data_IF_441977394748
#
_entry.id   IF_441977394748
#
_cell.length_a   1.000
_cell.length_b   1.000
_cell.length_c   1.000
_cell.angle_alpha   90.00
_cell.angle_beta   90.00
_cell.angle_gamma   90.00
#
_symmetry.space_group_name_H-M   'P 1'
#
loop_
_entity.id
_entity.type
_entity.pdbx_description
1 polymer ?
#
# COMPACT_ATOMS: atom_id res chain seq x y z
N UNK A 1 -35.11 -14.87 -34.53
CA UNK A 1 -33.43 -14.55 -34.93
C UNK A 1 -33.27 -13.45 -34.83
N UNK A 2 -33.66 -12.86 -34.60
CA UNK A 2 -33.42 -11.04 -34.36
C UNK A 2 -32.76 -10.95 -32.51
N UNK A 3 -34.28 -11.81 -31.61
CA UNK A 3 -33.69 -11.25 -30.03
C UNK A 3 -32.53 -12.40 -29.86
N UNK A 4 -32.50 -13.55 -30.27
CA UNK A 4 -31.27 -14.23 -30.11
C UNK A 4 -29.71 -13.28 -30.56
N UNK A 5 -30.20 -12.42 -31.68
CA UNK A 5 -28.64 -11.80 -31.68
C UNK A 5 -28.60 -10.56 -31.05
N UNK A 6 -29.57 -10.31 -30.24
CA UNK A 6 -29.79 -9.05 -29.12
C UNK A 6 -28.94 -9.86 -27.76
N UNK A 7 -29.81 -10.81 -27.40
CA UNK A 7 -29.20 -11.42 -26.35
C UNK A 7 -27.50 -11.98 -26.07
N UNK A 8 -27.26 -12.20 -27.45
CA UNK A 8 -25.84 -12.90 -27.67
C UNK A 8 -24.89 -11.39 -27.54
N UNK A 9 -25.31 -10.30 -28.04
CA UNK A 9 -24.14 -8.78 -28.36
C UNK A 9 -24.78 -8.39 -26.52
N UNK A 10 -25.67 -8.36 -25.99
CA UNK A 10 -25.70 -8.36 -24.60
C UNK A 10 -24.97 -9.00 -23.78
N UNK A 11 -24.54 -10.21 -23.92
CA UNK A 11 -23.86 -11.04 -23.15
C UNK A 11 -22.07 -10.78 -23.53
N UNK A 12 -22.29 -10.15 -24.41
CA UNK A 12 -20.71 -9.81 -24.87
C UNK A 12 -20.29 -8.52 -23.92
N UNK A 13 -21.25 -7.74 -24.21
CA UNK A 13 -20.96 -6.27 -23.65
C UNK A 13 -20.57 -6.30 -21.50
N UNK A 14 -21.78 -7.65 -21.15
CA UNK A 14 -21.64 -7.93 -19.73
C UNK A 14 -20.09 -8.57 -19.79
N UNK A 15 -19.81 -9.63 -20.45
CA UNK A 15 -18.34 -10.01 -20.14
C UNK A 15 -17.71 -8.94 -19.99
N UNK A 16 -17.39 -8.17 -21.12
CA UNK A 16 -16.42 -7.28 -21.50
C UNK A 16 -16.32 -6.52 -19.75
N UNK A 17 -17.72 -5.82 -19.60
CA UNK A 17 -17.31 -5.51 -18.46
C UNK A 17 -16.70 -5.87 -17.16
N UNK A 18 -17.38 -7.14 -17.13
CA UNK A 18 -16.61 -8.15 -15.93
C UNK A 18 -14.98 -8.38 -16.38
N UNK A 19 -14.94 -8.47 -17.56
CA UNK A 19 -13.12 -8.36 -17.61
C UNK A 19 -12.22 -7.25 -17.39
N UNK A 20 -12.72 -6.03 -18.06
CA UNK A 20 -11.97 -4.32 -17.50
C UNK A 20 -12.08 -4.73 -16.11
N UNK A 21 -13.27 -4.88 -15.40
CA UNK A 21 -13.17 -4.65 -13.68
C UNK A 21 -12.05 -5.70 -13.06
N UNK A 22 -12.40 -7.31 -13.68
CA UNK A 22 -11.24 -8.06 -13.14
C UNK A 22 -9.66 -7.70 -13.66
N UNK A 23 -9.87 -7.17 -14.70
CA UNK A 23 -8.01 -6.34 -15.25
C UNK A 23 -7.78 -5.19 -14.16
N UNK A 24 -8.75 -4.38 -13.97
CA UNK A 24 -8.23 -3.40 -12.93
C UNK A 24 -7.83 -3.64 -11.71
N UNK A 25 -8.70 -4.96 -10.87
CA UNK A 25 -8.27 -5.23 -9.91
C UNK A 25 -7.07 -6.15 -9.44
N UNK A 26 -6.56 -6.78 -10.88
CA UNK A 26 -5.70 -7.27 -10.71
C UNK A 26 -4.43 -6.31 -10.86
N UNK A 27 -4.75 -5.14 -11.84
CA UNK A 27 -3.17 -4.15 -11.94
C UNK A 27 -3.38 -3.54 -10.72
N UNK A 28 -4.53 -3.43 -9.79
CA UNK A 28 -4.31 -2.46 -8.74
C UNK A 28 -3.67 -3.47 -7.63
N UNK A 29 -4.01 -4.73 -7.71
CA UNK A 29 -3.28 -6.18 -6.60
C UNK A 29 -1.80 -6.00 -7.21
N UNK A 30 -1.37 -5.87 -8.18
CA UNK A 30 -0.07 -6.45 -8.71
C UNK A 30 0.76 -5.24 -8.57
N UNK A 31 0.04 -3.39 -8.97
CA UNK A 31 1.05 -2.33 -8.00
C UNK A 31 1.06 -2.78 -6.47
N UNK A 32 0.14 -2.78 -5.66
CA UNK A 32 0.10 -3.25 -4.51
C UNK A 32 1.03 -3.73 -4.28
N UNK A 33 1.33 -5.07 -4.45
CA UNK A 33 2.06 -6.30 -4.14
C UNK A 33 3.73 -5.89 -4.62
N UNK A 34 4.05 -5.34 -5.63
CA UNK A 34 5.40 -5.27 -6.12
C UNK A 34 5.91 -3.72 -5.41
N UNK A 35 5.12 -2.60 -5.25
CA UNK A 35 5.34 -1.45 -5.13
C UNK A 35 6.35 -1.26 -3.24
N UNK A 36 6.08 -2.92 -2.80
CA UNK A 36 7.20 -2.46 -1.61
C UNK A 36 8.27 -3.66 -1.72
N UNK A 37 8.87 -2.92 -0.18
CA UNK A 37 10.20 -3.71 0.31
C UNK A 37 10.75 -4.92 -0.15
N UNK A 38 11.11 -5.72 -0.43
CA UNK A 38 11.56 -7.25 -0.27
C UNK A 38 11.08 -8.03 1.10
N UNK A 39 11.98 -7.23 1.88
CA UNK A 39 11.98 -7.92 2.73
C UNK A 39 11.48 -6.92 4.32
N UNK A 40 11.38 -6.72 5.24
CA UNK A 40 11.27 -6.25 6.59
C UNK A 40 12.51 -5.65 7.13
N UNK A 41 13.73 -6.13 6.68
CA UNK A 41 15.30 -5.79 6.51
C UNK A 41 15.57 -4.46 6.40
N UNK A 42 14.96 -4.44 4.91
CA UNK A 42 15.10 -3.67 3.72
C UNK A 42 14.46 -2.60 4.25
N UNK A 43 12.80 -2.47 4.27
CA UNK A 43 11.99 -1.50 5.13
C UNK A 43 12.52 -0.75 6.54
N UNK A 44 13.18 -1.97 7.07
CA UNK A 44 13.73 -0.73 8.21
C UNK A 44 14.91 0.03 8.09
N UNK A 45 15.55 -0.61 7.02
CA UNK A 45 17.06 -0.27 6.90
C UNK A 45 16.40 1.56 6.33
N UNK A 46 15.42 1.43 5.12
CA UNK A 46 15.05 2.89 4.56
C UNK A 46 14.24 3.25 5.56
N UNK A 47 13.63 3.02 6.23
CA UNK A 47 13.00 4.10 7.26
C UNK A 47 14.16 4.89 8.15
N UNK A 48 14.99 3.65 8.94
CA UNK A 48 16.02 4.65 9.28
C UNK A 48 17.03 5.36 8.98
N UNK A 49 17.56 4.85 7.51
CA UNK A 49 18.07 5.46 6.47
C UNK A 49 17.31 7.40 6.28
N UNK A 50 15.84 7.10 6.30
CA UNK A 50 15.27 8.23 5.93
C UNK A 50 15.43 9.39 7.29
N UNK A 51 15.09 8.56 8.97
CA UNK A 51 14.54 9.44 9.99
C UNK A 51 16.70 10.11 10.80
N UNK A 52 17.43 9.19 10.03
CA UNK A 52 19.02 9.78 9.97
C UNK A 52 19.25 11.10 9.23
N UNK A 53 18.54 11.39 8.01
CA UNK A 53 18.43 12.38 7.54
C UNK A 53 17.55 13.46 7.91
N UNK A 54 16.63 13.69 8.95
CA UNK A 54 15.37 14.41 9.06
C UNK A 54 16.46 14.72 10.70
N UNK A 55 16.10 16.64 10.98
CA UNK A 55 16.96 17.52 11.88
C UNK A 55 15.90 17.14 12.90
N UNK A 56 16.15 16.45 14.12
CA UNK A 56 15.49 15.97 15.13
C UNK A 56 15.87 16.76 16.59
N UNK A 57 15.89 18.18 16.52
CA UNK A 57 16.48 18.56 17.11
C UNK A 57 15.22 18.16 18.93
N UNK A 58 14.14 17.96 19.13
CA UNK A 58 13.59 17.29 19.83
C UNK A 58 13.60 16.00 20.61
N UNK A 59 14.04 15.13 19.68
CA UNK A 59 14.62 13.78 19.98
C UNK A 59 12.85 13.22 19.57
N UNK A 60 12.17 13.89 18.95
CA UNK A 60 10.70 13.16 19.00
C UNK A 60 10.44 12.38 17.77
N UNK A 61 11.38 12.26 16.77
CA UNK A 61 10.93 11.31 15.61
C UNK A 61 11.17 9.96 15.73
N UNK A 62 10.72 8.91 15.24
CA UNK A 62 10.91 7.13 15.59
C UNK A 62 10.67 6.56 14.99
N UNK A 63 11.08 5.43 14.33
CA UNK A 63 10.48 4.18 13.44
C UNK A 63 9.70 3.00 14.60
N UNK A 64 8.70 2.65 14.02
CA UNK A 64 7.91 1.71 14.55
C UNK A 64 7.61 0.71 13.89
N UNK A 65 8.21 -0.86 14.30
CA UNK A 65 7.75 -1.73 13.50
C UNK A 65 6.16 -2.35 13.72
N UNK A 66 5.60 -2.41 13.01
CA UNK A 66 3.94 -2.72 12.65
C UNK A 66 4.13 -4.25 11.75
N UNK A 67 4.16 -4.83 12.68
CA UNK A 67 3.87 -6.44 12.05
C UNK A 67 2.90 -6.79 11.90
N UNK A 68 1.59 -6.34 12.41
CA UNK A 68 0.41 -7.31 11.80
C UNK A 68 -0.02 -6.27 10.54
N UNK A 69 0.64 -4.72 9.59
CA UNK A 69 0.60 -4.60 8.72
C UNK A 69 1.40 -5.02 8.07
N UNK A 70 2.20 -5.40 8.57
CA UNK A 70 3.69 -5.42 7.57
C UNK A 70 4.87 -4.35 7.11
N UNK A 71 4.97 -3.08 7.92
CA UNK A 71 5.27 -1.98 7.57
C UNK A 71 5.95 -1.18 8.48
N UNK A 72 7.05 -1.19 8.21
CA UNK A 72 7.84 0.44 9.35
C UNK A 72 7.13 1.61 9.09
N UNK A 73 7.09 2.30 10.38
CA UNK A 73 6.15 3.43 10.61
C UNK A 73 7.17 4.53 10.83
N UNK A 74 7.59 5.60 10.16
CA UNK A 74 8.23 7.00 10.67
C UNK A 74 7.19 7.71 11.42
N UNK A 75 7.44 8.11 12.64
CA UNK A 75 6.29 8.60 12.96
C UNK A 75 7.69 9.80 13.88
N UNK A 76 6.46 11.09 14.45
CA UNK A 76 6.74 12.08 14.82
C UNK A 76 6.19 12.09 16.28
N UNK A 77 6.68 11.81 17.41
CA UNK A 77 5.99 12.18 19.20
C UNK A 77 5.32 13.70 18.95
N UNK A 78 4.04 13.75 19.63
CA UNK A 78 3.46 14.74 19.72
C UNK A 78 3.43 14.73 21.35
N UNK A 79 2.62 16.21 22.38
CA UNK A 79 2.96 15.97 23.71
C UNK A 79 1.98 14.70 24.08
N UNK A 80 1.88 14.27 25.50
CA UNK A 80 1.89 13.00 26.02
C UNK A 80 -0.16 13.15 25.31
N UNK A 81 -0.80 13.96 25.17
CA UNK A 81 -2.28 13.90 25.05
C UNK A 81 -2.76 13.45 23.60
N UNK A 82 -1.91 13.76 22.68
CA UNK A 82 -2.02 13.35 21.09
C UNK A 82 -1.53 12.36 20.58
N UNK A 83 -1.77 11.53 19.62
CA UNK A 83 -1.42 10.29 19.13
C UNK A 83 0.00 11.15 17.98
N UNK A 84 0.96 9.90 18.05
CA UNK A 84 2.55 10.16 17.25
C UNK A 84 1.69 10.81 15.70
N UNK A 85 2.24 11.32 15.09
CA UNK A 85 1.80 11.48 13.83
C UNK A 85 2.43 11.13 12.89
N UNK A 86 1.87 10.16 12.10
CA UNK A 86 2.83 9.15 11.14
C UNK A 86 3.23 10.33 9.82
N UNK A 87 4.31 10.60 9.33
CA UNK A 87 5.24 10.67 8.39
C UNK A 87 5.15 9.92 7.28
N UNK A 88 5.49 8.85 7.33
CA UNK A 88 5.79 7.62 5.87
C UNK A 88 5.50 6.51 6.90
N UNK A 89 5.01 6.01 5.88
CA UNK A 89 5.08 4.33 5.80
C UNK A 89 5.80 3.51 4.94
N UNK A 90 6.53 2.53 5.29
CA UNK A 90 7.44 1.73 4.32
C UNK A 90 7.33 0.17 4.32
N UNK A 91 6.08 -0.21 3.70
CA UNK A 91 5.49 -0.99 3.56
C UNK A 91 6.55 -2.19 2.93
N UNK A 92 6.39 -3.59 3.24
CA UNK A 92 7.22 -4.75 2.87
C UNK A 92 6.08 -5.91 2.49
N UNK A 93 6.89 -6.72 1.19
CA UNK A 93 6.20 -7.93 0.80
C UNK A 93 6.44 -9.02 1.92
N UNK A 94 4.87 -9.44 2.24
CA UNK A 94 4.73 -10.81 3.16
C UNK A 94 5.78 -12.39 2.43
N UNK A 95 6.79 -12.65 2.62
CA UNK A 95 7.28 -13.78 2.44
C UNK A 95 6.95 -15.16 3.33
#
# INVERSE_FOLDING_TARGET
MIYLNFDRKFMKIVSLFFQVVISVVLIGFSVYFLSGYDSAFEADQSCHSYLSNLPDPSNSLGCDHDTETHQWILYETQDNLEPAKIIKKYRYKFL
#
